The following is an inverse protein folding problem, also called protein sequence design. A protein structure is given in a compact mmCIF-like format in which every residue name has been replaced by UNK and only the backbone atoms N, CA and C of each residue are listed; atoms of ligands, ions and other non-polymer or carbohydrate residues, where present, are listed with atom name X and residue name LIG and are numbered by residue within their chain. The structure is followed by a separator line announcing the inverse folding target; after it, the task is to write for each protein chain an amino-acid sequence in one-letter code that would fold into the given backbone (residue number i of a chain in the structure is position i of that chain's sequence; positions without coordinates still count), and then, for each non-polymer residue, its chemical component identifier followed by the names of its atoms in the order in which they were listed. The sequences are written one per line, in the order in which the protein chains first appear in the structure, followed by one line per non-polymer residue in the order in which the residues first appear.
data_IF_619202547392
#
_entry.id   IF_619202547392
#
_cell.length_a   1.000
_cell.length_b   1.000
_cell.length_c   1.000
_cell.angle_alpha   90.00
_cell.angle_beta   90.00
_cell.angle_gamma   90.00
#
_symmetry.space_group_name_H-M   'P 1'
#
loop_
_entity.id
_entity.type
_entity.pdbx_description
1 polymer ?
#
# COMPACT_ATOMS: atom_id res chain seq x y z
N UNK A 1 -43.34 -1.22 13.15
CA UNK A 1 -42.15 -0.43 11.79
C UNK A 1 -42.13 1.02 12.04
N UNK A 2 -41.12 1.60 13.02
CA UNK A 2 -40.39 2.75 13.02
C UNK A 2 -39.50 2.63 12.18
N UNK A 3 -39.62 3.27 10.76
CA UNK A 3 -38.52 3.72 9.67
C UNK A 3 -37.10 5.25 10.69
N UNK A 4 -36.37 4.63 11.29
CA UNK A 4 -35.49 5.44 11.83
C UNK A 4 -34.58 6.19 10.65
N UNK A 5 -35.52 7.50 10.35
CA UNK A 5 -35.13 8.48 9.31
C UNK A 5 -33.52 9.29 9.84
N UNK A 6 -32.50 8.66 9.23
CA UNK A 6 -31.30 9.16 9.33
C UNK A 6 -30.84 10.53 9.32
N UNK A 7 -30.80 11.36 9.56
CA UNK A 7 -30.64 13.03 9.49
C UNK A 7 -29.51 12.80 8.27
N UNK A 8 -29.55 13.45 7.19
CA UNK A 8 -28.34 13.01 6.23
C UNK A 8 -27.53 14.21 7.17
N UNK A 9 -26.08 14.25 7.25
CA UNK A 9 -25.47 15.36 7.59
C UNK A 9 -25.44 16.38 6.26
N UNK A 10 -25.58 17.72 6.66
CA UNK A 10 -25.58 18.95 5.87
C UNK A 10 -24.85 19.26 5.62
N UNK A 11 -23.51 19.08 6.69
CA UNK A 11 -21.90 19.99 5.79
C UNK A 11 -20.59 18.84 6.20
N UNK A 12 -20.03 19.04 5.59
CA UNK A 12 -18.31 18.28 5.84
C UNK A 12 -18.37 18.49 7.10
N UNK A 13 -18.45 19.32 8.03
CA UNK A 13 -17.71 19.32 9.06
C UNK A 13 -18.51 18.31 9.88
N UNK A 14 -19.95 18.21 9.84
CA UNK A 14 -20.47 17.31 10.32
C UNK A 14 -20.64 16.04 10.08
N UNK A 15 -20.26 15.11 9.06
CA UNK A 15 -19.65 14.64 8.36
C UNK A 15 -18.10 13.81 9.15
N UNK A 16 -17.43 14.67 9.20
CA UNK A 16 -16.04 14.24 9.59
C UNK A 16 -16.23 14.33 11.32
N UNK A 17 -17.47 14.97 11.83
CA UNK A 17 -17.63 14.55 13.29
C UNK A 17 -18.38 13.23 13.96
N UNK A 18 -18.93 12.76 12.36
CA UNK A 18 -19.81 11.68 12.42
C UNK A 18 -18.57 10.48 12.31
N UNK A 19 -17.81 10.09 11.11
CA UNK A 19 -16.89 9.11 11.13
C UNK A 19 -15.80 9.71 12.62
N UNK A 20 -15.69 10.69 13.61
CA UNK A 20 -15.12 10.55 14.97
C UNK A 20 -16.14 9.91 15.76
N UNK A 21 -17.36 10.63 15.38
CA UNK A 21 -18.31 10.01 16.69
C UNK A 21 -18.49 8.34 17.50
N UNK A 22 -18.32 7.65 16.08
CA UNK A 22 -18.25 6.32 16.28
C UNK A 22 -17.21 6.00 16.98
N UNK A 23 -15.97 6.50 17.60
CA UNK A 23 -14.90 5.78 18.43
C UNK A 23 -15.09 6.82 19.56
N UNK A 24 -16.05 7.62 19.70
CA UNK A 24 -15.95 8.58 21.13
C UNK A 24 -17.11 8.62 21.88
N UNK A 25 -18.29 7.69 22.19
CA UNK A 25 -19.48 7.73 22.43
C UNK A 25 -19.61 6.48 23.47
N UNK A 26 -18.62 5.71 23.90
CA UNK A 26 -18.96 5.01 25.20
C UNK A 26 -17.28 5.27 25.88
N UNK A 27 -17.64 5.78 27.23
CA UNK A 27 -16.54 6.19 28.05
C UNK A 27 -16.88 4.91 29.00
N UNK A 28 -16.27 3.69 28.40
CA UNK A 28 -16.01 2.81 29.11
C UNK A 28 -14.64 3.11 30.23
N UNK A 29 -14.49 2.89 31.41
CA UNK A 29 -13.62 3.18 32.48
C UNK A 29 -12.31 2.49 31.98
N UNK A 30 -12.24 0.93 31.09
CA UNK A 30 -11.47 0.30 30.92
C UNK A 30 -11.34 0.49 29.48
N UNK A 31 -9.78 0.82 28.72
CA UNK A 31 -9.31 1.07 27.84
C UNK A 31 -9.52 0.26 26.82
N UNK A 32 -9.77 0.78 25.46
CA UNK A 32 -9.81 -0.05 24.27
C UNK A 32 -8.99 -1.37 23.66
N UNK A 33 -9.42 -2.52 23.97
CA UNK A 33 -8.43 -3.78 23.79
C UNK A 33 -9.00 -3.94 22.63
N UNK A 34 -7.60 -4.03 21.49
CA UNK A 34 -7.42 -4.25 20.35
C UNK A 34 -7.14 -5.74 20.03
N UNK A 35 -8.07 -6.69 19.41
CA UNK A 35 -7.34 -8.29 19.02
C UNK A 35 -7.38 -8.00 17.86
N UNK A 36 -5.82 -8.37 17.33
CA UNK A 36 -5.53 -8.74 16.20
C UNK A 36 -5.28 -10.29 16.08
N UNK A 37 -6.45 -10.95 14.45
CA UNK A 37 -6.18 -12.11 14.14
C UNK A 37 -5.47 -12.64 13.33
N UNK A 38 -4.05 -12.67 13.41
CA UNK A 38 -3.45 -13.19 11.68
C UNK A 38 -4.02 -14.49 11.11
N UNK A 39 -3.59 -14.60 9.94
CA UNK A 39 -4.12 -15.89 9.54
C UNK A 39 -3.90 -16.74 9.93
N UNK A 40 -4.93 -17.99 10.26
CA UNK A 40 -4.37 -19.37 10.52
C UNK A 40 -3.46 -20.24 9.72
N UNK A 41 -2.21 -20.29 10.14
CA UNK A 41 -1.33 -21.78 9.74
C UNK A 41 -1.65 -22.47 10.72
N UNK A 42 -2.35 -23.66 10.20
CA UNK A 42 -3.09 -25.06 10.72
C UNK A 42 -2.04 -25.69 11.74
N UNK A 43 -0.58 -24.67 12.18
CA UNK A 43 0.16 -25.36 13.22
C UNK A 43 0.44 -24.19 14.34
N UNK A 44 -0.52 -24.66 14.59
CA UNK A 44 -0.53 -24.85 16.65
C UNK A 44 0.33 -23.95 17.27
N UNK A 45 0.98 -22.47 17.17
CA UNK A 45 0.91 -21.28 18.38
C UNK A 45 -0.17 -20.47 18.50
N UNK A 46 -0.84 -20.29 19.35
CA UNK A 46 -1.77 -18.99 19.50
C UNK A 46 -0.91 -18.09 20.30
N UNK A 47 -0.60 -16.84 19.04
CA UNK A 47 0.38 -15.74 19.61
C UNK A 47 -0.84 -14.38 19.43
N UNK A 48 -1.43 -14.34 20.39
CA UNK A 48 -2.53 -13.31 20.70
C UNK A 48 -1.37 -12.09 21.52
N UNK A 49 -1.43 -11.26 20.18
CA UNK A 49 -0.72 -9.96 20.81
C UNK A 49 -1.64 -8.79 21.46
N UNK A 50 -1.44 -8.90 22.95
CA UNK A 50 -2.76 -7.53 23.30
C UNK A 50 -2.06 -6.55 23.23
N UNK A 51 -1.82 -5.13 23.16
CA UNK A 51 -1.56 -4.17 22.77
C UNK A 51 -2.21 -3.58 24.64
N UNK A 52 -1.68 -2.73 25.08
CA UNK A 52 -2.01 -2.00 26.08
C UNK A 52 -1.51 -0.41 25.57
N UNK A 53 -2.32 0.42 26.65
CA UNK A 53 -1.74 1.91 25.80
C UNK A 53 -0.40 2.18 27.39
N UNK A 54 0.00 1.36 28.25
CA UNK A 54 1.03 1.73 28.90
C UNK A 54 1.85 1.22 28.53
N UNK A 55 2.51 0.38 27.80
CA UNK A 55 3.78 -0.40 27.50
C UNK A 55 4.58 -0.90 28.70
N UNK A 56 3.76 -1.38 29.43
CA UNK A 56 4.54 -2.46 30.83
C UNK A 56 4.11 -3.64 30.05
N UNK A 57 5.34 -4.09 29.92
CA UNK A 57 5.51 -5.77 29.78
C UNK A 57 4.86 -6.76 31.18
N UNK A 58 3.73 -7.55 30.61
CA UNK A 58 3.30 -8.26 32.16
C UNK A 58 4.19 -8.91 32.82
N UNK A 59 4.43 -9.28 33.74
CA UNK A 59 5.01 -10.23 34.78
C UNK A 59 4.95 -11.68 34.47
N UNK A 60 6.20 -12.26 34.22
CA UNK A 60 6.44 -13.93 34.13
C UNK A 60 5.06 -14.65 34.87
N UNK A 61 4.15 -15.32 34.42
CA UNK A 61 3.25 -16.25 35.13
C UNK A 61 3.75 -17.23 35.77
N UNK A 62 3.83 -17.59 36.94
CA UNK A 62 4.07 -18.86 38.03
C UNK A 62 2.73 -19.77 37.41
N UNK A 63 3.46 -20.98 36.93
CA UNK A 63 2.88 -21.89 36.10
C UNK A 63 1.46 -22.38 37.37
N UNK A 64 0.78 -22.17 37.66
CA UNK A 64 -0.72 -23.32 38.10
C UNK A 64 -1.20 -24.35 37.49
N UNK A 65 -1.14 -25.73 37.10
CA UNK A 65 -2.04 -26.25 36.59
C UNK A 65 -3.59 -25.98 37.09
N UNK A 66 -3.92 -25.16 35.57
CA UNK A 66 -5.36 -25.01 35.57
C UNK A 66 -5.98 -25.60 34.79
N UNK A 67 -7.44 -26.13 35.31
CA UNK A 67 -8.01 -26.81 34.04
C UNK A 67 -8.14 -26.48 32.66
N UNK A 68 -7.51 -27.04 31.74
CA UNK A 68 -7.85 -27.02 30.49
C UNK A 68 -9.33 -26.53 30.31
N UNK A 69 -9.74 -25.14 30.17
CA UNK A 69 -10.79 -24.32 29.41
C UNK A 69 -10.52 -25.02 27.91
N UNK A 70 -11.61 -24.93 27.18
CA UNK A 70 -10.87 -25.49 26.02
C UNK A 70 -11.02 -24.10 25.24
N UNK A 71 -9.99 -24.05 24.01
CA UNK A 71 -9.62 -22.72 23.46
C UNK A 71 -10.89 -22.32 22.52
N UNK A 72 -11.82 -22.87 22.42
CA UNK A 72 -13.21 -22.18 22.05
C UNK A 72 -14.17 -21.73 22.96
N UNK A 73 -14.28 -21.92 24.47
CA UNK A 73 -14.68 -21.30 25.37
C UNK A 73 -13.61 -19.97 25.71
N UNK A 74 -12.57 -20.14 25.71
CA UNK A 74 -11.89 -18.40 25.88
C UNK A 74 -11.78 -17.79 24.63
N UNK A 75 -11.84 -18.82 23.91
CA UNK A 75 -12.37 -17.27 22.38
C UNK A 75 -13.59 -16.55 22.58
N UNK A 76 -14.50 -17.25 22.72
CA UNK A 76 -15.98 -16.70 23.25
C UNK A 76 -16.21 -15.95 24.16
N UNK A 77 -15.42 -15.88 25.52
CA UNK A 77 -14.90 -14.72 26.28
C UNK A 77 -14.64 -13.92 25.75
N UNK A 78 -13.29 -13.87 25.22
CA UNK A 78 -12.66 -12.72 24.67
C UNK A 78 -13.59 -12.32 23.48
N UNK A 79 -13.80 -12.33 22.47
CA UNK A 79 -14.72 -11.85 21.54
C UNK A 79 -16.11 -10.99 22.45
N UNK A 80 -16.81 -11.80 23.10
CA UNK A 80 -17.73 -11.29 24.07
C UNK A 80 -17.41 -10.20 25.29
N UNK A 81 -16.29 -9.94 25.55
CA UNK A 81 -15.67 -8.81 26.41
C UNK A 81 -14.98 -7.53 25.22
N UNK A 82 -14.98 -8.21 24.24
CA UNK A 82 -14.22 -6.86 23.50
C UNK A 82 -15.65 -5.79 23.01
N UNK A 83 -14.93 -4.40 22.84
CA UNK A 83 -15.86 -3.64 22.16
C UNK A 83 -15.17 -3.54 20.77
N UNK A 84 -14.06 -3.98 20.18
CA UNK A 84 -13.87 -3.90 18.87
C UNK A 84 -13.13 -5.35 18.66
N UNK A 85 -13.49 -5.73 17.65
CA UNK A 85 -12.94 -6.50 17.20
C UNK A 85 -12.32 -7.11 15.56
N UNK A 86 -11.13 -6.70 15.44
CA UNK A 86 -10.49 -6.77 13.84
C UNK A 86 -10.32 -8.41 13.55
N UNK A 87 -10.73 -8.36 11.96
CA UNK A 87 -10.38 -9.81 11.40
C UNK A 87 -10.63 -9.76 10.03
N UNK A 88 -10.04 -10.56 9.09
CA UNK A 88 -10.14 -10.88 7.76
C UNK A 88 -11.89 -10.82 7.40
N UNK A 89 -12.25 -10.78 6.68
CA UNK A 89 -13.35 -10.79 5.91
C UNK A 89 -13.58 -12.28 5.77
N UNK A 90 -12.79 -13.39 5.35
CA UNK A 90 -13.03 -14.95 5.16
C UNK A 90 -12.79 -15.40 7.11
N UNK A 91 -12.06 -14.78 7.61
CA UNK A 91 -11.72 -14.95 8.96
C UNK A 91 -13.10 -14.57 9.76
N UNK A 92 -13.80 -13.69 9.44
CA UNK A 92 -15.47 -13.17 10.11
C UNK A 92 -16.39 -14.40 9.39
N UNK A 93 -15.91 -15.31 8.84
CA UNK A 93 -16.50 -16.24 7.57
C UNK A 93 -16.77 -17.87 8.43
N UNK A 94 -15.20 -17.94 9.17
CA UNK A 94 -14.86 -18.92 10.20
C UNK A 94 -15.76 -19.20 10.56
N UNK A 95 -16.00 -21.00 10.77
CA UNK A 95 -17.47 -21.32 11.75
C UNK A 95 -16.62 -20.87 13.31
N UNK A 96 -15.41 -20.87 13.87
CA UNK A 96 -14.64 -20.93 15.06
C UNK A 96 -14.90 -19.17 15.37
N UNK A 97 -14.80 -18.50 14.69
CA UNK A 97 -15.72 -17.35 14.82
C UNK A 97 -16.89 -16.67 15.15
N UNK A 98 -17.63 -17.84 14.09
CA UNK A 98 -19.72 -17.42 14.18
C UNK A 98 -19.50 -18.26 15.41
N UNK A 99 -19.34 -19.34 15.48
CA UNK A 99 -19.80 -19.87 17.21
C UNK A 99 -19.08 -19.11 18.42
N UNK A 100 -18.67 -18.34 18.62
CA UNK A 100 -17.72 -17.80 19.33
C UNK A 100 -18.61 -16.01 19.23
N UNK A 101 -18.78 -15.48 18.03
CA UNK A 101 -19.47 -13.92 18.22
C UNK A 101 -20.89 -14.40 18.29
N UNK A 102 -21.55 -15.34 17.82
CA UNK A 102 -23.45 -15.17 17.60
C UNK A 102 -23.27 -16.08 19.04
N UNK A 103 -23.88 -15.21 20.48
CA UNK A 103 -24.59 -15.48 21.40
C UNK A 103 -25.70 -16.32 21.40
N UNK A 104 -26.96 -15.85 21.05
CA UNK A 104 -27.92 -16.66 20.61
C UNK A 104 -28.42 -16.73 19.17
N UNK A 105 -28.46 -17.81 18.22
CA UNK A 105 -29.26 -17.91 17.08
C UNK A 105 -30.74 -17.70 17.17
N UNK A 106 -31.36 -17.60 18.15
CA UNK A 106 -32.60 -17.14 18.20
C UNK A 106 -32.65 -15.51 18.17
N UNK A 107 -31.92 -14.88 18.88
CA UNK A 107 -32.11 -13.83 18.53
C UNK A 107 -31.94 -12.55 17.98
N UNK A 108 -33.27 -11.87 17.72
CA UNK A 108 -32.73 -10.62 16.29
C UNK A 108 -31.70 -9.74 16.78
N UNK A 109 -31.33 -10.31 17.96
CA UNK A 109 -30.40 -8.72 17.99
C UNK A 109 -28.73 -8.57 17.38
N UNK A 110 -28.30 -7.34 17.50
CA UNK A 110 -27.41 -7.17 16.36
C UNK A 110 -26.13 -7.85 17.07
N UNK A 111 -25.19 -8.33 16.63
CA UNK A 111 -23.92 -8.94 17.48
C UNK A 111 -23.09 -7.68 17.41
N UNK A 112 -22.65 -7.13 16.52
CA UNK A 112 -22.24 -5.56 16.51
C UNK A 112 -22.89 -4.83 15.53
N UNK A 113 -23.11 -3.61 16.61
CA UNK A 113 -23.78 -2.55 15.94
C UNK A 113 -23.08 -1.96 14.88
N UNK A 114 -22.01 -1.78 14.51
CA UNK A 114 -21.10 -1.61 13.45
C UNK A 114 -20.01 -2.34 13.05
N UNK A 115 -19.87 -2.02 11.50
CA UNK A 115 -19.05 -3.21 10.59
C UNK A 115 -18.21 -2.12 9.86
N UNK A 116 -16.70 -2.11 9.89
CA UNK A 116 -16.36 -0.95 9.16
C UNK A 116 -14.93 -2.54 8.45
N UNK A 117 -15.51 -1.99 6.62
CA UNK A 117 -14.57 -2.66 6.00
C UNK A 117 -13.69 -2.09 5.54
N UNK A 118 -12.56 -2.13 5.89
CA UNK A 118 -11.19 -1.31 4.71
C UNK A 118 -11.26 -1.99 3.39
N UNK A 119 -10.28 -1.39 2.79
CA UNK A 119 -9.40 -1.86 1.02
C UNK A 119 -11.13 -2.41 0.81
N UNK A 120 -12.44 -2.01 1.16
CA UNK A 120 -13.32 -2.51 0.28
C UNK A 120 -13.65 -2.80 -1.15
N UNK A 121 -12.89 -2.03 -1.93
CA UNK A 121 -12.43 -1.86 -3.29
C UNK A 121 -11.62 -3.17 -4.11
N UNK A 122 -10.88 -4.11 -3.15
CA UNK A 122 -10.48 -5.24 -3.16
C UNK A 122 -10.96 -6.44 -3.28
N UNK A 123 -11.95 -6.60 -2.15
CA UNK A 123 -12.78 -7.21 -1.95
C UNK A 123 -13.76 -7.83 -2.71
N UNK A 124 -14.13 -8.77 -2.86
CA UNK A 124 -15.65 -9.40 -3.80
C UNK A 124 -16.95 -8.90 -3.10
N UNK A 125 -17.63 -8.60 -3.76
CA UNK A 125 -19.39 -8.56 -3.74
C UNK A 125 -19.44 -10.00 -2.19
N UNK A 126 -19.22 -11.19 -2.84
CA UNK A 126 -19.52 -12.56 -1.66
C UNK A 126 -18.51 -12.31 -0.79
N UNK A 127 -17.20 -11.86 -0.43
CA UNK A 127 -16.61 -11.92 0.77
C UNK A 127 -17.44 -10.43 1.74
N UNK A 128 -17.66 -9.26 1.22
CA UNK A 128 -18.02 -8.41 1.67
C UNK A 128 -19.42 -8.15 2.12
N UNK A 129 -20.00 -9.49 2.10
CA UNK A 129 -21.34 -10.03 2.26
C UNK A 129 -21.22 -10.91 3.64
N UNK A 130 -19.82 -11.39 3.69
CA UNK A 130 -19.76 -12.14 5.23
C UNK A 130 -19.61 -11.82 6.42
N UNK A 131 -19.41 -10.27 6.97
CA UNK A 131 -19.92 -10.12 8.06
C UNK A 131 -21.27 -9.27 8.28
N UNK A 132 -22.39 -9.24 6.85
CA UNK A 132 -23.47 -9.04 6.92
C UNK A 132 -24.66 -9.96 8.08
N UNK A 133 -24.00 -11.00 8.13
CA UNK A 133 -24.31 -12.24 8.70
C UNK A 133 -24.78 -11.85 10.44
N UNK A 134 -23.72 -11.18 11.01
CA UNK A 134 -23.68 -10.44 12.75
C UNK A 134 -25.20 -9.42 12.46
N UNK A 135 -25.50 -8.98 11.43
CA UNK A 135 -26.49 -8.46 11.67
C UNK A 135 -26.39 -6.97 12.23
N UNK A 136 -25.05 -6.05 11.16
CA UNK A 136 -24.62 -4.58 12.14
C UNK A 136 -26.45 -4.09 11.54
N UNK A 137 -26.16 -2.90 12.31
CA UNK A 137 -26.93 -1.12 12.28
C UNK A 137 -26.52 -0.80 11.70
N UNK A 138 -24.95 -0.43 11.15
CA UNK A 138 -24.23 0.16 10.56
C UNK A 138 -23.54 -0.24 9.64
N UNK A 139 -23.17 -0.34 8.68
CA UNK A 139 -21.82 -0.60 7.66
C UNK A 139 -21.24 0.60 6.89
N UNK A 140 -19.80 0.60 7.24
CA UNK A 140 -19.00 1.47 6.70
C UNK A 140 -18.22 1.00 5.94
N UNK A 141 -17.85 1.25 4.43
CA UNK A 141 -17.17 0.92 3.13
C UNK A 141 -15.76 1.74 2.90
N UNK A 142 -14.74 1.37 2.93
CA UNK A 142 -13.50 2.65 3.09
C UNK A 142 -12.78 1.61 1.85
N UNK A 143 -12.58 2.82 0.89
CA UNK A 143 -11.82 1.90 -0.27
C UNK A 143 -11.62 3.11 -1.06
N UNK A 144 -10.48 2.55 -2.22
CA UNK A 144 -10.39 3.47 -3.42
C UNK A 144 -10.51 2.44 -4.62
N UNK A 145 -11.31 2.91 -5.35
CA UNK A 145 -11.88 2.26 -6.62
C UNK A 145 -11.04 2.66 -7.94
N UNK A 146 -9.91 3.72 -7.57
CA UNK A 146 -8.68 4.23 -8.45
C UNK A 146 -7.51 3.12 -7.94
N UNK A 147 -7.31 2.59 -6.95
CA UNK A 147 -6.39 1.49 -6.93
C UNK A 147 -6.84 0.23 -7.16
N UNK A 148 -5.78 -1.01 -7.10
CA UNK A 148 -6.19 -2.25 -7.21
C UNK A 148 -7.40 -2.46 -7.19
N UNK A 149 -8.21 -3.22 -8.29
CA UNK A 149 -9.57 -3.84 -8.28
C UNK A 149 -9.37 -5.53 -7.27
N UNK A 150 -10.60 -6.29 -7.41
CA UNK A 150 -10.55 -7.25 -6.87
C UNK A 150 -10.22 -8.18 -7.99
N UNK A 151 -9.14 -8.95 -7.49
CA UNK A 151 -8.26 -10.11 -7.98
C UNK A 151 -8.92 -11.50 -8.46
N UNK A 152 -9.17 -11.64 -9.38
CA UNK A 152 -10.07 -12.86 -9.83
C UNK A 152 -9.45 -13.67 -10.24
N UNK A 153 -8.82 -15.30 -10.20
CA UNK A 153 -8.21 -16.50 -11.23
C UNK A 153 -8.66 -16.76 -11.77
N UNK A 154 -10.49 -16.28 -12.27
CA UNK A 154 -11.37 -16.93 -13.35
C UNK A 154 -10.58 -16.36 -14.57
N UNK A 155 -11.54 -17.13 -15.35
CA UNK A 155 -10.81 -16.42 -16.99
C UNK A 155 -11.35 -15.55 -17.25
N UNK A 156 -11.68 -15.16 -18.83
CA UNK A 156 -11.70 -14.55 -19.62
C UNK A 156 -14.04 -14.16 -19.30
N UNK A 157 -14.25 -15.32 -18.50
CA UNK A 157 -15.74 -15.16 -18.22
C UNK A 157 -16.24 -13.78 -17.13
N UNK A 158 -15.14 -13.82 -16.26
CA UNK A 158 -15.02 -13.56 -14.83
C UNK A 158 -15.94 -12.23 -15.10
N UNK A 159 -15.22 -11.39 -16.11
CA UNK A 159 -15.44 -9.82 -17.01
C UNK A 159 -16.57 -9.51 -17.03
N UNK A 160 -17.33 -10.80 -17.77
CA UNK A 160 -18.85 -10.76 -18.19
C UNK A 160 -19.92 -10.78 -17.42
N UNK A 161 -19.35 -11.83 -16.13
CA UNK A 161 -20.09 -12.09 -14.91
C UNK A 161 -20.12 -11.11 -13.18
N UNK A 162 -19.28 -10.06 -14.19
CA UNK A 162 -19.09 -8.87 -13.26
C UNK A 162 -18.85 -9.62 -11.99
N UNK A 163 -17.99 -10.59 -11.21
CA UNK A 163 -17.23 -11.25 -10.41
C UNK A 163 -16.30 -10.31 -9.65
N UNK A 164 -15.46 -9.46 -10.46
CA UNK A 164 -14.45 -8.47 -10.31
C UNK A 164 -14.99 -7.47 -9.73
N UNK A 165 -16.27 -7.46 -9.75
CA UNK A 165 -16.90 -6.06 -9.17
C UNK A 165 -16.89 -6.07 -7.82
N UNK A 166 -16.33 -4.99 -6.98
CA UNK A 166 -16.73 -5.33 -5.28
C UNK A 166 -17.78 -4.24 -5.13
N UNK A 167 -18.27 -4.38 -4.04
CA UNK A 167 -20.03 -4.07 -3.59
C UNK A 167 -19.39 -2.35 -3.20
N UNK A 168 -18.59 -1.86 -3.63
CA UNK A 168 -18.33 -0.30 -2.76
C UNK A 168 -18.36 0.02 -4.73
N UNK A 169 -17.83 -0.57 -5.48
CA UNK A 169 -18.10 -0.27 -7.21
C UNK A 169 -19.19 -0.06 -7.62
N UNK A 170 -20.34 -1.56 -6.83
CA UNK A 170 -21.65 -1.69 -7.67
C UNK A 170 -22.39 -0.14 -6.69
N UNK A 171 -22.62 0.10 -5.46
CA UNK A 171 -22.88 1.06 -4.80
C UNK A 171 -22.55 2.22 -5.35
N UNK A 172 -21.56 2.83 -5.47
CA UNK A 172 -20.94 3.84 -6.21
C UNK A 172 -21.19 4.19 -7.24
N UNK A 173 -22.03 3.03 -8.62
CA UNK A 173 -22.38 2.95 -9.79
C UNK A 173 -23.49 3.57 -9.53
N UNK A 174 -24.14 3.13 -8.66
CA UNK A 174 -25.77 3.24 -8.05
C UNK A 174 -26.13 4.91 -7.64
N UNK A 175 -24.73 5.83 -7.61
CA UNK A 175 -24.89 7.06 -6.91
C UNK A 175 -25.04 7.31 -5.88
N UNK A 176 -24.87 6.05 -5.13
CA UNK A 176 -25.07 6.00 -3.45
C UNK A 176 -23.84 7.62 -2.85
N UNK A 177 -24.30 7.75 -2.08
CA UNK A 177 -23.05 9.30 -1.34
C UNK A 177 -22.28 8.64 -1.23
N UNK A 178 -20.95 9.18 -1.58
CA UNK A 178 -19.43 8.66 -1.35
C UNK A 178 -18.87 10.10 -0.67
N UNK A 179 -17.95 10.03 0.50
CA UNK A 179 -17.61 10.68 0.64
C UNK A 179 -15.98 10.62 -0.17
N UNK A 180 -15.17 11.59 -0.48
CA UNK A 180 -13.96 11.39 -0.70
C UNK A 180 -12.83 11.85 0.01
N UNK A 181 -11.85 10.98 0.90
CA UNK A 181 -11.30 11.45 1.91
C UNK A 181 -10.29 12.40 1.32
N UNK A 182 -10.21 13.82 1.41
CA UNK A 182 -9.00 14.55 0.23
C UNK A 182 -7.86 14.53 1.23
N UNK A 183 -7.83 15.13 2.49
CA UNK A 183 -6.48 14.93 3.46
C UNK A 183 -5.09 13.50 3.02
N UNK A 184 -4.59 13.59 2.31
CA UNK A 184 -3.34 12.58 2.27
C UNK A 184 -2.45 13.39 3.49
N UNK A 185 -1.77 12.32 4.28
CA UNK A 185 -0.45 12.01 5.50
C UNK A 185 0.68 11.20 4.81
N UNK A 186 0.43 10.90 3.72
CA UNK A 186 2.11 10.15 2.97
C UNK A 186 3.14 10.73 2.24
N UNK A 187 2.58 11.33 1.03
CA UNK A 187 3.45 11.74 0.22
C UNK A 187 4.36 13.10 0.23
N UNK A 188 5.10 13.54 -0.03
CA UNK A 188 5.65 14.41 -0.35
C UNK A 188 4.85 15.22 -1.14
N UNK A 189 4.54 16.46 -1.34
CA UNK A 189 3.59 17.58 -2.44
C UNK A 189 3.85 17.40 -3.63
N UNK A 190 5.49 17.21 -3.74
CA UNK A 190 5.41 16.99 -5.39
C UNK A 190 5.14 15.44 -5.85
N UNK A 191 5.46 14.72 -4.99
CA UNK A 191 4.99 13.15 -5.42
C UNK A 191 3.69 13.36 -5.36
N UNK A 192 2.56 14.05 -4.48
CA UNK A 192 1.18 13.82 -4.96
C UNK A 192 0.41 14.58 -5.90
N UNK A 193 1.09 15.65 -6.03
CA UNK A 193 0.67 16.78 -7.60
C UNK A 193 0.34 15.73 -8.82
N UNK A 194 1.32 14.71 -9.21
CA UNK A 194 0.60 14.01 -10.54
C UNK A 194 -0.67 12.89 -9.81
N UNK A 195 -0.40 12.19 -8.94
CA UNK A 195 -1.66 11.27 -8.79
C UNK A 195 -3.01 11.87 -8.76
N UNK A 196 -2.85 13.14 -7.43
CA UNK A 196 -3.77 13.89 -7.73
C UNK A 196 -4.64 14.78 -8.81
N UNK A 197 -3.83 15.21 -9.27
CA UNK A 197 -4.57 15.83 -10.73
C UNK A 197 -4.77 14.60 -11.72
N UNK A 198 -4.12 13.17 -11.89
CA UNK A 198 -3.94 12.24 -12.87
C UNK A 198 -5.87 11.60 -12.43
N UNK A 199 -5.82 11.79 -10.92
CA UNK A 199 -6.67 10.32 -10.59
C UNK A 199 -7.97 10.67 -9.83
N UNK A 200 -7.34 12.01 -8.92
CA UNK A 200 -8.48 12.67 -8.36
C UNK A 200 -8.91 13.23 -8.31
N UNK A 201 -8.93 14.31 -9.28
CA UNK A 201 -9.62 15.51 -10.23
C UNK A 201 -8.50 17.11 -9.52
N UNK A 202 -7.67 16.45 -9.02
CA UNK A 202 -7.13 17.60 -8.20
C UNK A 202 -7.69 17.69 -6.49
N UNK A 203 -8.28 16.91 -5.98
CA UNK A 203 -9.00 16.70 -4.84
C UNK A 203 -7.68 17.09 -3.62
N UNK A 204 -6.81 16.04 -3.84
CA UNK A 204 -5.97 15.97 -2.76
C UNK A 204 -5.09 16.79 -2.48
N UNK A 205 -5.39 16.76 -0.86
CA UNK A 205 -4.64 17.69 0.10
C UNK A 205 -3.86 17.37 0.66
N UNK A 206 -2.79 17.52 0.85
CA UNK A 206 -1.19 17.40 1.69
C UNK A 206 -1.06 18.23 2.95
N UNK A 207 -1.13 17.10 3.73
CA UNK A 207 -1.51 17.87 5.78
C UNK A 207 -0.17 18.88 5.96
N UNK A 208 -0.72 19.43 6.98
CA UNK A 208 0.69 20.36 7.24
C UNK A 208 1.87 19.52 8.03
N UNK A 209 1.23 18.06 8.44
CA UNK A 209 2.08 17.29 9.09
C UNK A 209 3.40 16.38 8.23
N UNK A 210 2.30 16.48 6.63
CA UNK A 210 3.96 16.26 5.87
C UNK A 210 4.37 17.07 5.28
N UNK A 211 3.64 18.64 4.94
CA UNK A 211 4.25 19.49 4.98
C UNK A 211 5.64 20.07 5.67
N UNK A 212 5.47 20.57 6.90
CA UNK A 212 6.17 20.60 8.12
C UNK A 212 7.43 19.39 8.23
N UNK A 213 7.11 17.90 7.77
CA UNK A 213 8.46 16.96 7.57
C UNK A 213 9.52 17.62 7.06
N UNK A 214 10.58 17.29 8.01
CA UNK A 214 12.53 17.75 7.91
C UNK A 214 12.50 17.08 6.68
N UNK A 215 13.63 17.86 5.63
CA UNK A 215 14.18 17.40 4.65
C UNK A 215 14.77 15.72 4.68
N UNK A 216 14.38 15.25 3.76
CA UNK A 216 15.16 13.94 3.49
C UNK A 216 16.81 14.25 3.94
N UNK A 217 17.61 13.09 4.33
CA UNK A 217 19.20 14.10 4.32
C UNK A 217 19.35 13.69 2.94
N UNK A 218 18.92 13.20 1.91
CA UNK A 218 19.52 13.21 0.50
C UNK A 218 18.45 14.17 -0.15
N UNK A 219 17.64 15.36 0.63
CA UNK A 219 16.95 16.06 -0.23
C UNK A 219 17.87 16.87 -1.59
N UNK A 220 18.86 17.54 -1.15
CA UNK A 220 19.74 18.20 -1.56
C UNK A 220 20.91 17.68 -2.75
N UNK A 221 20.40 16.00 -2.74
CA UNK A 221 22.08 15.11 -3.49
C UNK A 221 21.60 15.15 -4.56
N UNK A 222 21.99 15.88 -5.92
CA UNK A 222 21.64 15.88 -6.95
C UNK A 222 21.16 14.20 -7.72
N UNK A 223 21.71 13.29 -7.55
CA UNK A 223 21.34 11.93 -7.94
C UNK A 223 20.08 11.44 -7.25
N UNK A 224 19.69 12.09 -6.13
CA UNK A 224 19.03 11.93 -4.85
C UNK A 224 17.35 12.88 -5.03
N UNK A 225 16.80 13.18 -5.63
CA UNK A 225 15.80 14.56 -5.90
C UNK A 225 14.26 13.74 -4.91
N UNK A 226 13.50 14.53 -4.54
CA UNK A 226 12.07 13.98 -4.13
C UNK A 226 11.68 13.37 -5.15
N UNK A 227 11.45 13.94 -6.59
CA UNK A 227 11.08 13.13 -7.84
C UNK A 227 12.14 12.66 -8.69
N UNK A 228 12.27 11.89 -9.75
CA UNK A 228 13.02 11.85 -10.73
C UNK A 228 12.73 11.01 -11.64
N UNK A 229 12.67 11.02 -12.76
CA UNK A 229 12.66 10.03 -13.83
C UNK A 229 13.98 9.73 -15.09
N UNK A 230 14.99 8.59 -14.83
CA UNK A 230 15.62 8.15 -15.39
C UNK A 230 15.39 7.43 -16.50
N UNK A 231 15.60 8.14 -18.06
CA UNK A 231 15.21 7.46 -19.12
C UNK A 231 16.27 6.75 -20.06
N UNK A 232 15.81 5.34 -19.29
CA UNK A 232 17.10 4.96 -19.90
C UNK A 232 17.23 4.17 -21.73
N UNK A 233 16.52 4.84 -22.32
CA UNK A 233 16.53 4.72 -23.99
C UNK A 233 17.25 4.51 -24.62
N UNK A 234 18.86 4.92 -23.68
CA UNK A 234 20.15 4.49 -24.76
C UNK A 234 20.86 3.55 -24.21
N UNK A 235 20.51 3.21 -23.06
CA UNK A 235 20.86 1.90 -22.45
C UNK A 235 20.38 0.53 -22.81
N UNK A 236 19.32 0.47 -23.26
CA UNK A 236 18.87 -0.60 -23.36
C UNK A 236 19.07 -1.45 -24.58
N UNK A 237 20.04 -2.62 -24.39
CA UNK A 237 19.59 -3.80 -25.04
C UNK A 237 18.74 -4.65 -24.28
N UNK A 238 17.40 -5.38 -24.38
CA UNK A 238 16.58 -5.76 -23.68
C UNK A 238 17.21 -7.09 -24.07
N UNK A 239 18.07 -8.02 -23.92
CA UNK A 239 18.01 -9.67 -23.69
C UNK A 239 16.77 -10.37 -23.23
N UNK A 240 16.00 -10.51 -24.34
CA UNK A 240 15.18 -11.76 -23.23
C UNK A 240 14.31 -11.77 -24.44
N UNK A 241 14.36 -12.56 -25.85
CA UNK A 241 13.41 -12.83 -27.00
C UNK A 241 12.49 -14.40 -26.33
N UNK A 242 12.15 -14.59 -25.10
CA UNK A 242 10.84 -15.42 -24.63
C UNK A 242 9.52 -14.55 -24.07
N UNK A 243 9.03 -15.44 -23.26
CA UNK A 243 7.77 -14.92 -22.46
C UNK A 243 8.42 -14.40 -21.21
N UNK A 244 9.52 -13.93 -20.91
CA UNK A 244 9.88 -13.59 -19.74
C UNK A 244 9.91 -11.82 -20.05
N UNK A 245 9.41 -11.62 -18.80
CA UNK A 245 9.38 -9.71 -18.84
C UNK A 245 10.55 -8.92 -18.11
N UNK A 246 11.81 -9.12 -18.69
CA UNK A 246 12.64 -8.75 -17.53
C UNK A 246 13.78 -7.83 -18.68
N UNK A 247 14.21 -6.87 -17.71
CA UNK A 247 14.89 -5.69 -18.35
C UNK A 247 16.54 -5.75 -17.60
N UNK A 248 17.26 -6.91 -17.90
CA UNK A 248 18.43 -6.86 -17.11
C UNK A 248 19.18 -5.69 -16.69
N UNK A 249 19.69 -4.81 -17.84
CA UNK A 249 20.10 -3.44 -17.74
C UNK A 249 19.39 -2.88 -16.88
N UNK A 250 17.62 -2.55 -17.37
CA UNK A 250 17.34 -1.54 -15.73
C UNK A 250 17.24 -2.15 -14.74
N UNK A 251 17.45 -3.10 -14.30
CA UNK A 251 17.89 -3.85 -12.89
C UNK A 251 19.31 -3.04 -12.51
N UNK A 252 20.31 -3.56 -13.43
CA UNK A 252 21.77 -3.19 -13.45
C UNK A 252 21.67 -1.16 -12.92
N UNK A 253 21.18 -1.02 -13.80
CA UNK A 253 21.62 0.88 -14.05
C UNK A 253 20.48 0.80 -12.33
N UNK A 254 19.15 0.43 -11.74
CA UNK A 254 18.52 0.67 -10.42
C UNK A 254 19.85 0.52 -9.12
N UNK A 255 20.43 -0.93 -9.23
CA UNK A 255 20.98 -1.68 -8.43
C UNK A 255 22.87 -0.82 -8.25
N UNK A 256 23.33 -0.84 -9.31
CA UNK A 256 24.78 -0.41 -9.40
C UNK A 256 24.52 1.44 -9.48
N UNK A 257 23.59 1.97 -10.61
CA UNK A 257 23.82 3.41 -10.37
C UNK A 257 22.74 4.52 -9.73
N UNK A 258 21.93 3.79 -9.28
CA UNK A 258 21.45 4.20 -7.98
C UNK A 258 21.40 3.91 -6.69
N UNK A 259 21.41 2.35 -6.62
CA UNK A 259 21.36 1.80 -4.89
C UNK A 259 22.50 1.55 -4.27
N UNK A 260 23.41 1.51 -4.57
CA UNK A 260 24.79 1.52 -4.90
C UNK A 260 25.51 2.60 -3.78
N UNK A 261 25.46 3.63 -4.85
CA UNK A 261 25.96 5.18 -4.27
C UNK A 261 25.13 5.87 -2.86
N UNK A 262 24.04 5.36 -2.78
CA UNK A 262 23.03 5.55 -1.97
C UNK A 262 23.29 4.61 -0.83
N UNK A 263 23.48 3.55 -0.79
CA UNK A 263 23.56 2.61 0.35
C UNK A 263 25.01 3.21 0.83
N UNK A 264 25.81 3.48 -0.03
CA UNK A 264 27.62 4.15 0.73
C UNK A 264 27.76 4.86 1.38
N UNK A 265 26.04 6.21 0.84
CA UNK A 265 26.30 7.55 1.46
C UNK A 265 25.68 7.31 2.55
N UNK A 266 24.09 6.73 2.63
CA UNK A 266 23.14 7.05 3.70
C UNK A 266 22.60 5.53 4.11
N UNK A 267 23.62 4.88 4.05
CA UNK A 267 23.41 3.42 5.00
C UNK A 267 23.96 3.77 6.20
N UNK A 268 21.91 3.31 7.39
CA UNK A 268 22.61 4.13 9.02
C UNK A 268 22.14 4.92 8.80
N UNK A 269 21.97 5.79 8.19
CA UNK A 269 21.13 7.26 8.44
C UNK A 269 20.41 7.26 9.00
N UNK A 270 19.48 7.91 10.20
CA UNK A 270 18.18 7.84 10.55
C UNK A 270 17.68 9.71 10.41
N UNK A 271 16.44 9.23 10.41
CA UNK A 271 15.72 10.57 10.45
C UNK A 271 15.48 11.81 11.72
N UNK A 272 15.89 12.60 11.43
CA UNK A 272 15.91 13.81 12.84
C UNK A 272 14.46 14.29 13.15
N UNK A 273 13.55 14.17 12.07
CA UNK A 273 11.91 14.09 12.55
C UNK A 273 10.95 12.22 12.73
N UNK A 274 11.77 11.44 12.87
CA UNK A 274 11.20 10.00 13.33
C UNK A 274 12.16 9.21 14.29
N UNK A 275 12.70 9.82 15.49
CA UNK A 275 14.08 9.13 16.07
C UNK A 275 13.58 7.84 16.99
N UNK A 276 12.27 7.15 16.46
CA UNK A 276 12.01 5.65 16.62
C UNK A 276 12.57 5.16 15.01
N UNK A 277 12.73 5.56 14.20
CA UNK A 277 12.91 5.03 12.77
C UNK A 277 14.22 5.06 12.63
N UNK A 278 15.09 3.67 13.13
CA UNK A 278 16.27 3.39 12.88
C UNK A 278 16.91 2.86 11.56
N UNK A 279 16.49 3.28 10.18
CA UNK A 279 16.18 2.53 9.07
C UNK A 279 15.32 3.24 7.90
N UNK A 280 16.07 3.75 6.92
CA UNK A 280 15.32 4.08 5.46
C UNK A 280 14.68 3.08 5.00
N UNK A 281 13.67 3.24 4.79
CA UNK A 281 12.39 1.92 4.10
C UNK A 281 12.54 2.39 2.15
N UNK A 282 13.07 1.51 1.82
CA UNK A 282 12.72 1.47 0.23
C UNK A 282 12.46 0.63 -0.37
N UNK A 283 11.76 0.76 -1.56
CA UNK A 283 10.22 -0.13 -2.28
C UNK A 283 11.23 -0.24 -3.67
N UNK A 284 11.42 -0.76 -3.90
CA UNK A 284 11.53 -1.50 -5.07
C UNK A 284 10.39 -2.13 -6.03
N UNK A 285 9.99 -1.56 -6.88
CA UNK A 285 8.64 -2.13 -7.49
C UNK A 285 8.74 -2.25 -9.04
N UNK A 286 8.49 -3.15 -9.54
CA UNK A 286 7.82 -3.40 -11.01
C UNK A 286 6.06 -4.24 -10.86
N UNK A 287 6.01 -3.97 -12.19
CA UNK A 287 4.57 -4.50 -12.70
C UNK A 287 4.80 -6.33 -13.01
N UNK A 288 6.02 -6.34 -13.10
CA UNK A 288 6.30 -7.74 -13.79
C UNK A 288 7.38 -8.79 -12.80
N UNK A 289 6.54 -9.86 -12.38
CA UNK A 289 7.20 -10.67 -11.48
C UNK A 289 8.60 -11.27 -11.85
N UNK A 290 8.95 -11.45 -13.30
CA UNK A 290 10.36 -12.24 -13.47
C UNK A 290 11.04 -10.95 -12.95
N UNK A 291 11.24 -9.65 -13.65
CA UNK A 291 11.58 -8.71 -13.29
C UNK A 291 12.36 -8.07 -11.80
N UNK A 292 10.84 -8.56 -10.76
CA UNK A 292 10.88 -8.96 -8.93
C UNK A 292 12.41 -9.95 -8.79
N UNK A 293 12.37 -10.88 -9.68
CA UNK A 293 13.22 -12.21 -9.35
C UNK A 293 14.67 -11.88 -9.79
N UNK A 294 14.88 -11.22 -11.06
CA UNK A 294 16.09 -10.67 -11.32
C UNK A 294 16.69 -9.51 -10.44
N UNK A 295 15.81 -8.71 -9.87
CA UNK A 295 16.89 -7.46 -9.06
C UNK A 295 16.92 -8.12 -7.64
N UNK A 296 16.18 -9.12 -6.99
CA UNK A 296 16.23 -9.56 -6.56
C UNK A 296 17.43 -10.52 -6.42
N UNK A 297 17.86 -11.58 -7.28
CA UNK A 297 19.15 -12.54 -7.54
C UNK A 297 20.32 -11.45 -7.48
N UNK A 298 20.33 -10.20 -8.06
CA UNK A 298 21.64 -9.49 -8.34
C UNK A 298 21.35 -8.50 -6.79
N UNK A 299 20.78 -8.39 -6.37
CA UNK A 299 20.81 -7.46 -5.01
C UNK A 299 21.37 -8.85 -3.67
N UNK A 300 21.12 -10.13 -4.20
CA UNK A 300 21.40 -10.98 -3.27
C UNK A 300 22.67 -11.67 -3.44
N UNK A 301 23.59 -11.02 -4.95
CA UNK A 301 24.88 -11.12 -5.34
C UNK A 301 26.01 -10.32 -5.32
N UNK A 302 25.43 -9.06 -4.34
CA UNK A 302 25.71 -7.96 -3.94
C UNK A 302 26.56 -8.05 -2.68
N UNK A 303 27.52 -8.09 -2.00
CA UNK A 303 28.45 -7.81 -0.87
C UNK A 303 27.94 -6.66 -0.34
N UNK A 304 27.96 -5.14 -1.22
CA UNK A 304 27.72 -3.89 -0.62
C UNK A 304 25.92 -3.58 -0.45
N UNK A 305 25.14 -3.76 -1.14
CA UNK A 305 23.64 -3.98 -0.87
C UNK A 305 22.89 -4.89 0.22
N UNK A 306 23.58 -5.99 0.19
CA UNK A 306 23.38 -7.00 1.16
C UNK A 306 23.75 -6.84 2.91
N UNK A 307 24.85 -6.17 2.49
CA UNK A 307 25.29 -5.15 4.22
C UNK A 307 24.77 -3.89 4.46
N UNK A 308 23.66 -3.72 3.88
CA UNK A 308 23.07 -2.47 4.41
C UNK A 308 22.54 -2.33 4.86
N UNK A 309 22.36 -1.51 6.03
CA UNK A 309 21.58 -0.90 7.12
C UNK A 309 19.92 -0.18 6.52
N UNK A 310 19.55 -1.03 5.57
CA UNK A 310 18.45 -0.83 4.62
C UNK A 310 16.77 -1.42 5.01
N UNK A 311 15.80 -0.67 5.29
CA UNK A 311 14.88 -1.64 4.86
C UNK A 311 14.34 -1.77 3.55
N UNK A 312 14.56 -3.38 2.67
CA UNK A 312 14.48 -2.73 1.47
C UNK A 312 13.59 -4.33 1.01
N UNK A 313 12.32 -3.76 0.35
CA UNK A 313 11.64 -4.32 0.08
C UNK A 313 11.37 -4.53 -1.77
N UNK A 314 11.73 -5.31 -2.69
CA UNK A 314 11.41 -6.00 -3.68
C UNK A 314 10.46 -6.81 -4.21
N UNK A 315 9.18 -6.20 -4.79
CA UNK A 315 8.44 -6.76 -4.77
C UNK A 315 7.59 -6.37 -6.34
N UNK A 316 6.44 -6.86 -7.04
CA UNK A 316 5.30 -6.36 -7.61
C UNK A 316 4.50 -5.11 -7.51
N UNK A 317 3.50 -4.62 -8.00
CA UNK A 317 2.99 -3.29 -8.15
C UNK A 317 1.79 -4.03 -6.78
N UNK A 318 1.30 -5.19 -7.10
CA UNK A 318 0.21 -5.96 -5.96
C UNK A 318 0.78 -6.85 -4.60
N UNK A 319 1.97 -6.84 -4.87
CA UNK A 319 3.05 -7.18 -3.21
C UNK A 319 3.18 -6.04 -2.66
N UNK A 320 3.11 -4.80 -2.99
CA UNK A 320 3.04 -3.87 -1.96
C UNK A 320 1.77 -2.86 -1.84
N UNK A 321 0.49 -3.43 -1.75
CA UNK A 321 -0.73 -3.27 -1.58
C UNK A 321 -0.56 -2.78 0.06
N UNK A 322 -1.24 -1.76 0.42
CA UNK A 322 -1.06 -1.75 1.68
C UNK A 322 0.14 -1.43 2.42
N UNK A 323 1.58 -0.89 1.60
CA UNK A 323 2.71 -0.79 2.21
C UNK A 323 2.91 0.51 1.64
N UNK A 324 3.91 1.08 2.47
CA UNK A 324 4.86 2.86 1.77
C UNK A 324 6.02 2.47 2.38
N UNK A 325 7.03 3.58 1.76
CA UNK A 325 7.89 3.04 1.85
C UNK A 325 8.47 4.69 2.07
N UNK A 326 9.90 5.05 2.47
CA UNK A 326 10.26 6.65 2.37
C UNK A 326 10.77 6.43 0.93
N UNK A 327 11.37 5.88 0.17
CA UNK A 327 11.77 6.19 -1.63
C UNK A 327 11.13 4.62 -1.56
N UNK A 328 10.57 5.23 -3.24
CA UNK A 328 9.87 4.28 -4.06
C UNK A 328 10.75 4.03 -5.59
N UNK A 329 11.63 3.49 -6.07
CA UNK A 329 11.69 3.06 -7.04
C UNK A 329 11.07 2.19 -8.00
N UNK A 330 11.11 2.76 -9.26
CA UNK A 330 9.44 1.74 -10.30
C UNK A 330 10.18 1.83 -11.23
N UNK A 331 10.53 0.34 -11.30
CA UNK A 331 11.25 -0.41 -12.82
C UNK A 331 10.19 -0.76 -14.11
N UNK A 332 9.74 0.14 -14.96
CA UNK A 332 9.54 0.26 -15.96
C UNK A 332 9.55 -1.19 -17.03
N UNK A 333 10.65 -1.52 -16.96
CA UNK A 333 11.04 -3.08 -18.09
C UNK A 333 10.64 -2.64 -19.44
N UNK A 334 9.92 -2.33 -19.66
CA UNK A 334 9.54 -2.01 -21.30
C UNK A 334 10.40 -1.23 -22.20
N UNK A 335 11.34 -1.70 -22.89
CA UNK A 335 11.89 -0.77 -24.08
C UNK A 335 11.84 -0.77 -25.27
N UNK A 336 12.36 -0.23 -26.75
CA UNK A 336 12.29 -0.40 -27.62
C UNK A 336 12.94 -1.82 -28.08
N UNK A 337 14.13 -2.19 -27.93
CA UNK A 337 14.76 -3.79 -28.22
C UNK A 337 13.96 -4.64 -27.59
N UNK A 338 12.88 -5.16 -27.79
CA UNK A 338 11.94 -5.93 -27.42
C UNK A 338 11.51 -6.64 -29.15
N UNK A 339 12.19 -7.26 -29.61
CA UNK A 339 12.13 -7.34 -31.16
C UNK A 339 11.52 -7.13 -31.83
N UNK A 340 11.62 -6.03 -32.72
CA UNK A 340 11.11 -5.90 -34.15
C UNK A 340 9.74 -5.47 -34.09
N UNK A 341 8.95 -6.05 -33.14
CA UNK A 341 7.45 -5.93 -33.05
C UNK A 341 7.27 -4.90 -32.57
N UNK A 342 6.27 -3.45 -33.57
CA UNK A 342 5.99 -1.98 -33.12
C UNK A 342 4.98 -3.15 -32.04
N UNK A 343 5.06 -2.95 -30.10
CA UNK A 343 4.24 -3.69 -29.78
C UNK A 343 3.45 -2.28 -29.30
N UNK A 344 2.35 -2.51 -30.18
CA UNK A 344 1.34 -1.73 -29.56
C UNK A 344 0.59 -0.88 -28.53
N UNK A 345 0.64 -2.43 -27.14
CA UNK A 345 0.51 -2.21 -26.19
C UNK A 345 1.47 -2.25 -25.49
N UNK A 346 1.98 -1.49 -24.11
CA UNK A 346 2.57 -1.88 -23.13
C UNK A 346 3.10 -2.70 -21.90
N UNK A 347 1.73 -3.59 -22.05
CA UNK A 347 0.95 -4.55 -21.39
C UNK A 347 0.70 -4.35 -19.89
N UNK A 348 1.01 -4.34 -19.19
CA UNK A 348 -0.02 -5.06 -17.73
C UNK A 348 0.93 -2.93 -16.76
N UNK A 349 1.66 -2.20 -18.17
CA UNK A 349 1.86 -0.76 -17.88
C UNK A 349 0.54 0.12 -17.89
N UNK A 350 -0.19 -0.27 -18.75
CA UNK A 350 -1.60 0.55 -19.20
C UNK A 350 -2.79 0.27 -18.22
N UNK A 351 -2.30 -0.07 -17.19
CA UNK A 351 -3.55 -0.50 -16.25
C UNK A 351 -2.93 0.52 -14.94
N UNK A 352 -4.11 1.92 -15.17
CA UNK A 352 -3.84 3.17 -14.06
C UNK A 352 -3.92 2.83 -13.04
N UNK A 353 -4.38 1.67 -12.89
CA UNK A 353 -5.08 0.99 -11.00
C UNK A 353 -3.85 1.06 -10.88
N UNK A 354 -2.88 0.01 -11.28
CA UNK A 354 -1.15 -0.74 -10.65
C UNK A 354 -0.58 0.52 -11.10
N UNK A 355 -0.36 1.56 -11.83
CA UNK A 355 0.03 2.81 -11.92
C UNK A 355 -0.05 3.52 -10.97
N UNK A 356 -1.42 4.19 -10.30
CA UNK A 356 -1.60 5.05 -8.66
C UNK A 356 -1.00 4.26 -7.96
N UNK A 357 -1.12 2.87 -7.36
CA UNK A 357 -0.40 2.02 -6.46
C UNK A 357 0.97 2.29 -6.97
N UNK A 358 1.41 1.91 -7.60
CA UNK A 358 2.90 2.43 -7.18
C UNK A 358 3.70 3.68 -7.32
N UNK A 359 2.66 4.84 -7.86
CA UNK A 359 3.34 6.04 -7.92
C UNK A 359 2.71 6.54 -6.08
N UNK A 360 1.68 6.24 -5.51
CA UNK A 360 1.34 6.67 -4.16
C UNK A 360 1.77 5.87 -2.72
N UNK A 361 2.93 4.56 -3.37
CA UNK A 361 3.74 4.32 -1.97
C UNK A 361 4.55 4.92 -1.24
N UNK A 362 5.24 5.82 -2.29
CA UNK A 362 6.39 6.73 -1.62
C UNK A 362 5.87 7.55 -0.48
N UNK A 363 6.98 8.15 0.46
CA UNK A 363 6.58 8.84 1.59
C UNK A 363 7.28 10.12 1.18
N UNK A 364 9.18 9.88 0.52
CA UNK A 364 9.74 10.88 0.45
C UNK A 364 10.24 11.08 -0.82
N UNK A 365 10.62 10.25 -2.02
CA UNK A 365 11.17 9.99 -2.80
C UNK A 365 10.25 9.05 -4.17
N UNK A 366 10.25 9.63 -5.44
CA UNK A 366 9.92 8.57 -6.06
C UNK A 366 10.94 8.73 -7.43
N UNK A 367 11.57 7.38 -7.71
CA UNK A 367 11.83 7.16 -8.95
C UNK A 367 12.05 6.50 -9.81
N UNK A 368 11.44 7.46 -11.01
CA UNK A 368 11.04 5.90 -11.94
C UNK A 368 12.01 5.79 -12.76
N UNK A 369 11.93 4.49 -13.40
CA UNK A 369 13.32 3.82 -14.38
C UNK A 369 12.57 3.55 -15.48
N UNK A 370 12.60 3.92 -16.68
CA UNK A 370 12.47 3.25 -18.39
C UNK A 370 12.42 3.90 -19.18
N UNK A 371 12.21 3.33 -20.68
CA UNK A 371 12.44 3.77 -21.70
C UNK A 371 11.03 4.78 -21.96
N UNK A 372 11.81 6.48 -21.85
CA UNK A 372 10.03 7.31 -22.04
C UNK A 372 9.64 7.01 -23.57
N UNK A 373 10.24 6.76 -24.36
CA UNK A 373 9.63 7.01 -25.87
C UNK A 373 8.62 5.79 -25.91
N UNK A 374 8.78 4.47 -25.02
CA UNK A 374 8.11 3.29 -25.12
C UNK A 374 6.79 3.97 -24.40
N UNK A 375 7.17 4.47 -23.09
CA UNK A 375 5.88 5.30 -22.07
C UNK A 375 5.01 5.87 -22.52
N UNK A 376 5.89 7.06 -23.62
CA UNK A 376 4.86 7.89 -23.93
C UNK A 376 3.72 7.50 -24.90
N UNK A 377 3.90 6.49 -25.80
CA UNK A 377 3.20 5.25 -26.21
C UNK A 377 1.80 5.30 -25.30
N UNK A 378 1.42 5.28 -23.95
CA UNK A 378 0.32 5.30 -23.64
C UNK A 378 0.02 6.80 -23.11
N UNK A 379 -1.08 7.80 -23.43
CA UNK A 379 -1.81 8.65 -22.97
C UNK A 379 -1.29 8.91 -21.57
N UNK A 380 -0.96 8.27 -20.19
CA UNK A 380 -1.54 8.30 -19.08
C UNK A 380 0.26 8.11 -18.24
N UNK A 381 1.18 7.94 -19.09
CA UNK A 381 2.61 7.22 -18.92
C UNK A 381 3.33 8.80 -19.78
N UNK A 382 2.93 8.89 -20.54
CA UNK A 382 2.86 10.51 -21.21
C UNK A 382 2.84 11.64 -20.89
N UNK A 383 1.61 11.75 -19.67
CA UNK A 383 1.24 13.03 -19.13
C UNK A 383 2.44 12.25 -17.78
N UNK A 384 2.69 11.38 -17.56
CA UNK A 384 3.81 11.29 -16.24
C UNK A 384 4.78 12.14 -16.63
N UNK A 385 5.20 11.47 -18.33
CA UNK A 385 6.84 11.61 -18.23
C UNK A 385 6.63 12.96 -18.86
N UNK A 386 5.93 14.14 -19.58
CA UNK A 386 6.14 15.26 -19.56
C UNK A 386 5.94 16.10 -18.29
N UNK A 387 5.24 15.87 -17.27
CA UNK A 387 4.98 16.18 -15.77
C UNK A 387 6.49 15.76 -15.14
N UNK A 388 7.23 15.10 -15.63
CA UNK A 388 8.68 15.16 -14.88
C UNK A 388 9.44 16.09 -15.79
N UNK A 389 9.31 16.70 -17.12
CA UNK A 389 10.04 16.94 -17.81
C UNK A 389 9.92 18.76 -17.62
N UNK A 390 8.25 18.86 -17.18
CA UNK A 390 8.10 20.14 -16.89
C UNK A 390 9.05 20.88 -15.41
N UNK A 391 8.85 19.43 -14.45
CA UNK A 391 9.42 20.15 -13.31
C UNK A 391 11.32 19.65 -13.59
N UNK A 392 11.70 19.50 -14.73
CA UNK A 392 12.74 19.55 -14.86
C UNK A 392 13.82 18.43 -14.18
N UNK A 393 13.11 17.32 -14.04
CA UNK A 393 13.36 15.68 -13.33
C UNK A 393 13.18 14.79 -14.33
N UNK A 394 13.53 14.80 -15.56
CA UNK A 394 13.83 13.79 -16.80
C UNK A 394 15.70 14.14 -16.56
N UNK A 395 15.80 12.49 -16.80
CA UNK A 395 17.70 12.77 -16.71
C UNK A 395 17.34 11.70 -17.66
N UNK A 396 18.72 11.77 -18.62
CA UNK A 396 19.55 10.87 -19.45
C UNK A 396 19.84 9.43 -18.08
N UNK A 397 19.56 8.33 -18.03
CA UNK A 397 20.16 7.44 -17.66
C UNK A 397 21.54 6.63 -18.07
N UNK A 398 21.79 7.22 -19.83
CA UNK A 398 22.60 6.80 -20.04
C UNK A 398 24.37 7.52 -19.89
N UNK A 399 24.11 9.05 -19.37
CA UNK A 399 25.24 10.38 -19.45
C UNK A 399 25.88 9.78 -18.41
N UNK A 400 27.38 9.07 -18.81
CA UNK A 400 28.05 9.01 -17.23
C UNK A 400 28.45 10.16 -16.46
N UNK A 401 28.48 11.34 -16.86
CA UNK A 401 28.74 12.72 -16.36
C UNK A 401 28.42 12.72 -15.16
N UNK A 402 27.04 12.84 -15.16
CA UNK A 402 25.72 13.46 -14.12
C UNK A 402 26.13 12.63 -12.96
N UNK A 403 26.83 11.07 -13.13
CA UNK A 403 26.92 10.04 -12.15
C UNK A 403 28.54 10.31 -12.02
N UNK A 404 29.58 11.18 -12.76
CA UNK A 404 30.94 11.32 -12.14
C UNK A 404 31.09 12.58 -11.29
N UNK A 405 30.20 13.39 -11.83
CA UNK A 405 30.27 14.92 -11.48
C UNK A 405 29.30 14.54 -9.67
N UNK A 406 29.23 13.83 -9.62
CA UNK A 406 27.77 14.05 -8.71
C UNK A 406 28.26 12.71 -7.25
N UNK A 407 29.04 11.84 -7.53
CA UNK A 407 29.75 11.15 -7.21
C UNK A 407 30.72 11.57 -6.14
N UNK A 408 31.50 12.58 -6.40
CA UNK A 408 32.51 13.29 -5.87
C UNK A 408 31.89 14.29 -5.13
N UNK A 409 30.58 14.46 -4.68
CA UNK A 409 30.05 15.89 -4.13
C UNK A 409 29.84 15.49 -2.33
N UNK A 410 30.89 16.07 -1.98
CA UNK A 410 31.23 15.97 -0.44
C UNK A 410 30.17 17.26 0.14
N UNK A 411 29.11 17.35 -0.21
CA UNK A 411 27.82 17.90 0.80
C UNK A 411 28.28 19.32 1.53
N UNK A 412 27.76 20.01 1.54
CA UNK A 412 27.84 21.49 2.49
C UNK A 412 28.43 21.14 3.88
N UNK A 413 29.86 21.64 3.99
CA UNK A 413 30.48 21.61 5.61
C UNK A 413 30.10 22.30 6.66
#
# INVERSE_FOLDING_TARGET
RDSVKVKKPQTLTEMEQFLYTINVDRRASDGIQIHFHDDFDDEGEDNYKCWSPEGKKAPPRRKKRKRIVGRGAKRKEIIAESSVVVTTLSGAGSKAFIDAACRDPTRNDSEFDAVIIDEACVASESETLIPLKFNPTTITLVGDPRQLPVLSLATNQSKKSLYERSLFERIQNLQWPTMLLRQQYRMHERIATFPSNQFYEDKLITSESVKNRLLSPWANHPLFPTICFWDTKRTGQSGGGGEDFTNSEESDFILRRIMTPFVRKYSGVSFADDPNKNMISIGIISFYKDQVKSLQQQWDRSPVLKAAKLNVKIATVDGFQGSECDIIILSCVRSRNMKGKKTSSIGFLSDERRMNVALTRAKRSLWVVGDSDVLKANHVWKRLVDHFEGEGMLRDGGNQDDFQLHGRWEGPS
#
